data_IF_435762339265
#
_entry.id   IF_435762339265
#
_cell.length_a   1.000
_cell.length_b   1.000
_cell.length_c   1.000
_cell.angle_alpha   90.00
_cell.angle_beta   90.00
_cell.angle_gamma   90.00
#
_symmetry.space_group_name_H-M   'P 1'
#
loop_
_entity.id
_entity.type
_entity.pdbx_description
1 polymer ?
#
# COMPACT_ATOMS: atom_id res chain seq x y z
N UNK A 1 2.80 -16.59 22.67
CA UNK A 1 4.33 -16.78 22.07
C UNK A 1 4.49 -17.89 22.08
N UNK A 2 5.30 -17.94 20.73
CA UNK A 2 5.73 -19.42 20.18
C UNK A 2 6.61 -20.11 21.19
N UNK A 3 6.62 -21.71 20.69
CA UNK A 3 6.96 -22.54 21.58
C UNK A 3 8.36 -22.67 21.89
N UNK A 4 9.27 -22.20 20.31
CA UNK A 4 10.83 -21.60 20.88
C UNK A 4 11.28 -20.60 21.43
N UNK A 5 10.33 -19.61 22.02
CA UNK A 5 10.68 -18.54 23.11
C UNK A 5 10.41 -19.22 24.32
N UNK A 6 9.69 -19.93 24.40
CA UNK A 6 9.06 -20.83 25.73
C UNK A 6 10.54 -21.45 25.93
N UNK A 7 11.36 -22.57 25.37
CA UNK A 7 12.59 -23.52 24.95
C UNK A 7 13.13 -22.74 25.53
N UNK A 8 13.95 -21.70 25.20
CA UNK A 8 14.86 -20.32 24.74
C UNK A 8 14.65 -19.89 26.59
N UNK A 9 13.40 -19.24 26.83
CA UNK A 9 13.52 -18.77 28.10
C UNK A 9 13.99 -19.96 29.33
N UNK A 10 13.24 -21.33 28.92
CA UNK A 10 13.58 -22.58 29.86
C UNK A 10 15.04 -22.53 29.65
N UNK A 11 15.56 -22.75 28.96
CA UNK A 11 17.32 -22.80 29.16
C UNK A 11 17.83 -22.03 29.56
N UNK A 12 17.57 -20.73 29.53
CA UNK A 12 18.03 -19.49 30.21
C UNK A 12 17.66 -19.75 31.47
N UNK A 13 16.24 -19.81 32.18
CA UNK A 13 16.40 -19.90 33.71
C UNK A 13 17.15 -20.91 34.51
N UNK A 14 17.61 -22.13 33.60
CA UNK A 14 18.38 -23.57 34.25
C UNK A 14 19.72 -22.72 33.97
N UNK A 15 20.42 -22.28 33.02
CA UNK A 15 21.84 -22.26 33.02
C UNK A 15 21.87 -20.92 34.45
N UNK A 16 20.83 -20.22 34.50
CA UNK A 16 21.25 -18.74 35.59
C UNK A 16 20.97 -19.48 36.83
N UNK A 17 20.27 -20.40 37.14
CA UNK A 17 19.96 -21.38 37.78
C UNK A 17 21.81 -22.08 38.45
N UNK A 18 22.37 -22.32 37.98
CA UNK A 18 22.89 -23.48 37.83
C UNK A 18 24.53 -22.66 37.82
N UNK A 19 24.63 -21.04 37.52
CA UNK A 19 25.39 -20.31 37.46
C UNK A 19 25.43 -19.41 39.67
N UNK A 20 24.37 -19.45 39.66
CA UNK A 20 23.94 -19.10 41.23
C UNK A 20 24.51 -20.57 41.63
N UNK A 21 24.22 -21.53 41.98
CA UNK A 21 24.25 -22.69 42.79
C UNK A 21 26.45 -22.64 42.80
N UNK A 22 26.62 -21.89 41.15
CA UNK A 22 28.68 -22.30 41.05
C UNK A 22 28.75 -21.03 42.11
N UNK A 23 28.02 -20.19 42.72
CA UNK A 23 28.36 -18.98 43.55
C UNK A 23 28.98 -17.84 42.66
N UNK A 24 28.23 -17.64 41.35
CA UNK A 24 28.49 -16.19 40.56
C UNK A 24 27.76 -15.35 40.89
N UNK A 25 28.27 -14.47 42.21
CA UNK A 25 26.95 -13.31 42.40
C UNK A 25 27.55 -12.22 41.11
N UNK A 26 25.96 -11.89 40.56
CA UNK A 26 26.06 -11.08 39.28
C UNK A 26 25.77 -10.31 40.33
N UNK A 27 26.64 -8.96 40.97
CA UNK A 27 26.44 -7.94 41.14
C UNK A 27 25.44 -6.97 40.14
N UNK A 28 24.35 -7.11 40.12
CA UNK A 28 23.36 -6.36 39.18
C UNK A 28 23.59 -4.84 39.42
N UNK A 29 24.54 -4.04 38.95
CA UNK A 29 24.84 -2.58 39.41
C UNK A 29 23.60 -1.47 39.14
N UNK A 30 23.02 -0.70 40.02
CA UNK A 30 21.98 0.10 40.11
C UNK A 30 21.66 0.62 38.69
N UNK A 31 22.51 1.48 37.51
CA UNK A 31 22.85 1.77 36.45
C UNK A 31 22.62 0.88 35.78
N UNK A 32 22.50 -0.53 35.65
CA UNK A 32 22.28 -1.21 34.76
C UNK A 32 20.70 -1.50 34.98
N UNK A 33 20.21 -1.12 35.91
CA UNK A 33 18.81 -1.65 35.78
C UNK A 33 18.22 -0.13 35.75
N UNK A 34 18.58 0.74 35.68
CA UNK A 34 18.08 2.29 35.40
C UNK A 34 18.10 2.28 33.59
N UNK A 35 19.35 2.20 33.22
CA UNK A 35 19.11 2.03 31.72
C UNK A 35 18.40 0.74 30.98
N UNK A 36 18.07 -0.18 31.67
CA UNK A 36 16.82 -0.97 31.15
C UNK A 36 15.68 -0.66 31.31
N UNK A 37 15.32 0.43 32.16
CA UNK A 37 14.55 0.82 32.81
C UNK A 37 14.08 1.73 31.73
N UNK A 38 15.08 2.60 31.79
CA UNK A 38 15.09 3.99 30.38
C UNK A 38 14.74 3.14 28.97
N UNK A 39 15.68 2.42 28.80
CA UNK A 39 15.63 1.75 27.47
C UNK A 39 14.30 1.15 27.03
N UNK A 40 13.41 0.55 28.04
CA UNK A 40 12.16 -0.12 28.03
C UNK A 40 11.30 0.87 27.83
N UNK A 41 11.22 1.74 28.17
CA UNK A 41 10.02 2.85 28.46
C UNK A 41 10.34 3.78 27.14
N UNK A 42 11.52 4.29 26.40
CA UNK A 42 11.45 4.61 24.67
C UNK A 42 11.31 4.13 24.07
N UNK A 43 11.39 2.32 24.00
CA UNK A 43 11.13 1.67 23.25
C UNK A 43 9.28 1.43 23.26
N UNK A 44 8.33 1.22 24.75
CA UNK A 44 7.06 1.54 25.03
C UNK A 44 6.82 2.66 23.72
N UNK A 45 7.10 3.95 24.44
CA UNK A 45 7.06 5.22 23.52
C UNK A 45 6.94 5.08 21.84
N UNK A 46 8.32 3.96 21.73
CA UNK A 46 8.04 4.29 20.17
C UNK A 46 7.50 3.59 19.23
N UNK A 47 6.85 2.05 19.91
CA UNK A 47 5.76 1.17 19.76
C UNK A 47 4.27 1.98 19.45
N UNK A 48 4.28 2.88 20.30
CA UNK A 48 2.78 3.56 20.13
C UNK A 48 3.00 4.62 18.91
N UNK A 49 3.90 5.44 18.66
CA UNK A 49 3.98 6.30 17.72
C UNK A 49 3.65 5.27 16.56
N UNK A 50 4.55 4.12 16.38
CA UNK A 50 4.86 3.08 15.28
C UNK A 50 2.83 3.16 15.03
N UNK A 51 2.22 2.78 15.86
CA UNK A 51 1.26 2.13 15.83
C UNK A 51 -0.25 3.35 14.99
N UNK A 52 0.68 4.42 15.87
CA UNK A 52 -0.13 6.11 15.44
C UNK A 52 0.47 5.84 13.95
N UNK A 53 1.73 6.68 13.28
CA UNK A 53 1.86 6.19 11.76
C UNK A 53 1.25 4.98 11.33
N UNK A 54 0.65 3.86 11.47
CA UNK A 54 0.51 2.84 11.31
C UNK A 54 -1.20 3.13 10.40
N UNK A 55 -1.99 3.55 11.57
CA UNK A 55 -2.90 4.24 11.56
C UNK A 55 -3.52 5.03 10.60
N UNK A 56 -2.21 6.33 10.93
CA UNK A 56 -2.52 7.79 9.74
C UNK A 56 -2.38 7.09 8.48
N UNK A 57 -0.79 6.27 7.67
CA UNK A 57 -0.75 5.80 6.89
C UNK A 57 -2.23 4.82 6.02
N UNK A 58 -2.20 3.85 6.67
CA UNK A 58 -4.18 3.55 6.52
C UNK A 58 -5.12 4.50 6.00
N UNK A 59 -4.96 5.57 6.84
CA UNK A 59 -5.99 6.39 6.54
C UNK A 59 -5.53 7.01 5.40
N UNK A 60 -4.37 7.44 4.83
CA UNK A 60 -4.04 8.48 3.85
C UNK A 60 -4.08 7.19 2.46
N UNK A 61 -3.71 6.01 2.79
CA UNK A 61 -4.13 5.22 1.70
C UNK A 61 -5.20 5.08 0.88
N UNK A 62 -6.42 4.94 1.68
CA UNK A 62 -7.57 5.03 2.00
C UNK A 62 -8.20 6.23 0.71
N UNK A 63 -7.69 7.29 1.51
CA UNK A 63 -8.07 9.19 1.04
C UNK A 63 -7.50 8.60 -0.83
N UNK A 64 -6.07 8.51 -0.67
CA UNK A 64 -5.59 8.38 -2.08
C UNK A 64 -6.54 7.52 -3.14
N UNK A 65 -7.11 6.24 -3.08
CA UNK A 65 -7.68 5.37 -3.47
C UNK A 65 -8.80 5.96 -4.10
N UNK A 66 -9.42 6.86 -2.96
CA UNK A 66 -11.12 7.77 -3.06
C UNK A 66 -10.52 8.54 -4.17
N UNK A 67 -9.50 9.16 -4.13
CA UNK A 67 -8.86 10.69 -5.36
C UNK A 67 -8.76 9.40 -6.57
N UNK A 68 -7.85 8.80 -6.49
CA UNK A 68 -7.61 8.08 -8.28
C UNK A 68 -9.37 7.56 -8.41
N UNK A 69 -10.05 6.64 -7.71
CA UNK A 69 -11.48 6.28 -8.05
C UNK A 69 -12.07 7.25 -8.79
N UNK A 70 -12.63 8.47 -7.84
CA UNK A 70 -12.92 9.46 -8.74
C UNK A 70 -12.26 10.26 -9.82
N UNK A 71 -10.80 10.66 -10.12
CA UNK A 71 -10.54 10.67 -11.56
C UNK A 71 -10.86 10.32 -12.15
N UNK A 72 -10.23 8.42 -11.84
CA UNK A 72 -10.81 7.56 -12.95
C UNK A 72 -11.97 7.20 -13.51
N UNK A 73 -13.46 7.44 -12.40
CA UNK A 73 -14.87 7.63 -13.11
C UNK A 73 -14.75 8.95 -14.10
N UNK A 74 -14.19 10.26 -13.87
CA UNK A 74 -14.35 11.42 -14.64
C UNK A 74 -14.06 11.21 -15.57
N UNK A 75 -12.50 10.66 -15.95
CA UNK A 75 -11.88 9.98 -17.25
C UNK A 75 -12.88 9.10 -17.94
N UNK A 76 -13.60 8.13 -17.46
CA UNK A 76 -13.97 7.14 -17.34
C UNK A 76 -15.46 7.80 -18.51
N UNK A 77 -15.88 8.71 -17.72
CA UNK A 77 -17.23 9.78 -18.43
C UNK A 77 -17.18 10.43 -19.54
N UNK A 78 -16.01 10.95 -19.67
CA UNK A 78 -15.32 12.10 -20.82
C UNK A 78 -14.71 10.85 -21.55
N UNK A 79 -14.15 9.99 -21.88
CA UNK A 79 -13.88 9.23 -22.75
C UNK A 79 -15.22 8.79 -22.91
N UNK A 80 -16.26 8.18 -22.85
CA UNK A 80 -17.49 7.24 -23.18
C UNK A 80 -18.45 8.84 -24.07
N UNK A 81 -17.57 10.15 -23.27
CA UNK A 81 -18.85 11.07 -24.14
C UNK A 81 -18.17 11.52 -25.20
N UNK A 82 -17.01 11.52 -25.51
CA UNK A 82 -15.83 11.61 -26.59
C UNK A 82 -16.09 10.77 -27.86
N UNK A 83 -16.66 9.61 -27.21
CA UNK A 83 -16.59 8.42 -28.33
C UNK A 83 -18.13 8.29 -28.73
N UNK A 84 -18.80 8.78 -27.62
CA UNK A 84 -20.30 8.77 -28.34
C UNK A 84 -20.23 10.12 -29.53
N UNK A 85 -19.76 11.45 -28.82
CA UNK A 85 -19.53 12.43 -30.17
C UNK A 85 -18.87 11.85 -31.56
N UNK A 86 -17.76 10.98 -31.46
CA UNK A 86 -16.70 10.57 -32.96
C UNK A 86 -18.49 9.62 -33.56
N UNK A 87 -19.26 8.83 -32.49
CA UNK A 87 -19.85 8.18 -33.19
C UNK A 87 -21.19 8.64 -34.27
N UNK A 88 -21.44 9.25 -33.59
CA UNK A 88 -22.50 10.63 -34.33
C UNK A 88 -22.02 11.20 -35.52
N UNK A 89 -20.31 11.90 -35.25
CA UNK A 89 -19.97 12.72 -36.84
C UNK A 89 -19.47 11.30 -37.75
N UNK A 90 -19.24 10.07 -37.50
CA UNK A 90 -18.47 9.09 -38.03
C UNK A 90 -20.78 8.80 -39.11
N UNK A 91 -21.36 8.78 -38.26
CA UNK A 91 -22.91 8.19 -38.85
C UNK A 91 -23.10 9.43 -39.85
N UNK A 92 -23.14 10.44 -39.67
CA UNK A 92 -23.07 11.65 -40.56
C UNK A 92 -22.00 11.84 -41.47
N UNK A 93 -20.78 11.79 -41.36
CA UNK A 93 -20.28 11.92 -42.93
C UNK A 93 -20.06 10.04 -43.48
N UNK A 94 -20.47 9.34 -43.00
CA UNK A 94 -20.37 7.60 -43.96
C UNK A 94 -20.94 7.97 -44.93
N UNK A 95 -22.31 8.80 -45.46
CA UNK A 95 -22.59 8.77 -46.65
C UNK A 95 -21.75 9.98 -47.83
N UNK A 96 -20.74 10.26 -47.02
CA UNK A 96 -20.11 11.42 -47.57
C UNK A 96 -18.49 10.55 -47.69
N UNK A 97 -18.36 9.43 -47.17
CA UNK A 97 -17.33 8.96 -47.38
C UNK A 97 -17.36 7.67 -48.37
N UNK A 98 -18.63 7.38 -48.56
CA UNK A 98 -18.85 6.36 -50.10
C UNK A 98 -18.28 6.56 -50.80
N UNK A 99 -17.75 8.03 -51.20
CA UNK A 99 -16.61 8.00 -52.54
C UNK A 99 -15.48 8.74 -52.29
N UNK A 100 -15.05 9.35 -51.03
CA UNK A 100 -13.58 10.00 -50.49
C UNK A 100 -13.33 9.36 -49.05
N UNK A 101 -12.72 8.19 -49.05
CA UNK A 101 -12.17 7.76 -47.59
C UNK A 101 -11.37 8.89 -47.18
N UNK A 102 -11.18 9.92 -46.35
CA UNK A 102 -10.69 10.45 -45.77
C UNK A 102 -9.23 10.00 -44.59
N UNK A 103 -8.14 10.40 -44.72
CA UNK A 103 -7.75 10.23 -43.42
C UNK A 103 -8.20 10.29 -41.96
N UNK A 104 -9.30 11.37 -41.56
CA UNK A 104 -9.81 11.62 -40.39
C UNK A 104 -10.47 10.40 -40.36
N UNK A 105 -11.45 10.25 -41.38
CA UNK A 105 -12.65 8.88 -41.37
C UNK A 105 -11.85 7.39 -40.62
N UNK A 106 -10.96 7.53 -41.57
CA UNK A 106 -10.13 6.15 -40.98
C UNK A 106 -9.61 5.85 -39.57
N UNK A 107 -8.95 6.93 -39.04
CA UNK A 107 -8.49 7.30 -37.48
C UNK A 107 -9.65 7.27 -36.53
N UNK A 108 -10.76 7.85 -36.92
CA UNK A 108 -12.15 7.41 -36.38
C UNK A 108 -12.59 6.14 -36.22
N UNK A 109 -12.53 5.22 -36.88
CA UNK A 109 -12.93 4.20 -37.49
C UNK A 109 -12.11 3.28 -36.50
N UNK A 110 -10.66 3.01 -36.40
CA UNK A 110 -9.53 2.76 -35.69
C UNK A 110 -9.63 2.79 -34.44
N UNK A 111 -10.13 4.70 -33.97
CA UNK A 111 -10.33 4.79 -32.52
C UNK A 111 -11.53 4.40 -32.12
N UNK A 112 -12.69 3.73 -32.67
CA UNK A 112 -13.80 3.17 -32.00
C UNK A 112 -13.50 1.84 -32.28
N UNK A 113 -12.45 1.16 -32.49
CA UNK A 113 -12.41 -0.22 -32.70
C UNK A 113 -13.18 -1.12 -33.68
N UNK A 114 -12.88 -0.54 -34.82
CA UNK A 114 -12.88 -0.83 -36.30
C UNK A 114 -11.71 -1.20 -36.86
N UNK A 115 -11.40 -2.51 -37.59
CA UNK A 115 -10.69 -3.07 -38.58
C UNK A 115 -10.09 -1.86 -39.56
N UNK A 116 -9.38 -0.96 -39.73
CA UNK A 116 -9.29 -0.29 -40.91
C UNK A 116 -9.05 -0.91 -42.47
N UNK A 117 -9.92 -1.08 -43.33
CA UNK A 117 -9.43 -2.40 -44.64
C UNK A 117 -8.54 -1.19 -45.76
#
# INVERSE_FOLDING_TARGET
>A
MKQEQIEEFQSFATIFERHFDLGFNFEIEKGDVDLVNNAAKTLKQQNEELKQLKRENEGLVIDRECAISNITNDFLDEVQRLRKALEQVMEVEAPIAEGWETPAYKIAQEALGGEAK
#
